data_IF_806734672929
#
_entry.id   IF_806734672929
#
_cell.length_a   1.000
_cell.length_b   1.000
_cell.length_c   1.000
_cell.angle_alpha   90.00
_cell.angle_beta   90.00
_cell.angle_gamma   90.00
#
_symmetry.space_group_name_H-M   'P 1'
#
loop_
_entity.id
_entity.type
_entity.pdbx_description
1 polymer ?
#
# COMPACT_ATOMS: atom_id res chain seq x y z
N UNK A 1 3.35 5.04 -19.26
CA UNK A 1 4.33 4.49 -18.45
C UNK A 1 4.23 4.79 -17.27
N UNK A 2 4.27 3.64 -16.09
CA UNK A 2 4.14 3.58 -14.66
C UNK A 2 5.54 3.65 -14.05
N UNK A 3 6.06 4.12 -13.23
CA UNK A 3 6.86 4.14 -12.32
C UNK A 3 7.13 3.66 -11.00
N UNK A 4 7.76 2.58 -10.45
CA UNK A 4 7.62 2.66 -9.18
C UNK A 4 8.15 4.11 -8.09
N UNK A 5 6.81 4.47 -7.06
CA UNK A 5 7.43 5.22 -6.41
C UNK A 5 8.19 4.87 -5.60
N UNK A 6 8.28 3.77 -4.61
CA UNK A 6 8.79 3.16 -3.59
C UNK A 6 10.70 3.72 -3.25
N UNK A 7 11.07 3.80 -2.69
CA UNK A 7 12.23 4.10 -2.29
C UNK A 7 13.39 3.07 -2.99
N UNK A 8 14.83 3.51 -4.10
CA UNK A 8 15.46 2.94 -4.52
C UNK A 8 14.96 1.91 -5.27
N UNK A 9 13.77 2.10 -5.81
CA UNK A 9 13.04 1.20 -6.94
C UNK A 9 12.92 1.56 -8.09
N UNK A 10 13.62 1.21 -9.04
CA UNK A 10 14.20 1.55 -10.31
C UNK A 10 13.06 1.18 -11.46
N UNK A 11 11.57 0.55 -11.10
CA UNK A 11 10.88 -0.31 -11.55
C UNK A 11 10.40 -0.15 -12.74
N UNK A 12 9.68 -0.08 -13.68
CA UNK A 12 9.11 0.76 -14.73
C UNK A 12 8.20 -0.32 -15.14
N UNK A 13 6.63 0.14 -15.49
CA UNK A 13 5.97 -0.79 -16.14
C UNK A 13 6.26 -0.48 -17.84
N UNK A 14 5.91 -1.74 -18.48
CA UNK A 14 5.98 -1.76 -19.94
C UNK A 14 4.93 -2.34 -20.69
N UNK A 15 3.67 -1.57 -20.97
CA UNK A 15 2.66 -1.87 -21.39
C UNK A 15 2.00 -1.13 -22.64
N UNK A 16 1.33 -1.85 -23.04
CA UNK A 16 0.77 -1.01 -24.59
C UNK A 16 -0.52 -0.03 -23.77
N UNK A 17 -1.23 -0.14 -22.80
CA UNK A 17 -1.87 0.76 -22.46
C UNK A 17 -1.91 1.16 -20.56
N UNK A 18 -2.45 2.61 -20.60
CA UNK A 18 -2.17 2.99 -19.21
C UNK A 18 -2.99 1.79 -18.08
N UNK A 19 -4.21 1.22 -18.26
CA UNK A 19 -4.85 0.34 -17.65
C UNK A 19 -3.92 -0.88 -17.20
N UNK A 20 -3.23 -1.29 -18.66
CA UNK A 20 -2.27 -2.35 -18.30
C UNK A 20 -0.98 -1.95 -17.37
N UNK A 21 -0.47 -0.73 -17.70
CA UNK A 21 0.63 -0.67 -17.11
C UNK A 21 0.15 -0.63 -15.40
N UNK A 22 -0.98 0.15 -14.86
CA UNK A 22 -1.26 -0.12 -14.10
C UNK A 22 -1.43 -1.14 -13.35
N UNK A 23 -2.54 -2.12 -13.75
CA UNK A 23 -2.06 -3.91 -13.21
C UNK A 23 -0.27 -4.14 -12.93
N UNK A 24 0.17 -4.10 -14.10
CA UNK A 24 1.55 -4.53 -13.90
C UNK A 24 2.39 -3.88 -12.55
N UNK A 25 1.93 -2.55 -12.16
CA UNK A 25 2.58 -1.73 -11.20
C UNK A 25 1.85 -2.37 -9.69
N UNK A 26 0.35 -3.25 -9.51
CA UNK A 26 0.15 -3.25 -8.98
C UNK A 26 0.44 -4.77 -8.27
N UNK A 27 0.50 -5.50 -9.57
CA UNK A 27 1.60 -6.64 -9.21
C UNK A 27 2.96 -6.82 -8.46
N UNK A 28 3.85 -5.83 -9.43
CA UNK A 28 4.85 -5.53 -8.51
C UNK A 28 4.88 -4.99 -7.62
N UNK A 29 4.21 -4.14 -7.09
CA UNK A 29 4.17 -3.64 -5.64
C UNK A 29 3.78 -4.70 -4.73
N UNK A 30 2.51 -5.40 -4.87
CA UNK A 30 2.21 -6.59 -4.26
C UNK A 30 3.55 -7.64 -4.03
N UNK A 31 4.43 -7.97 -4.97
CA UNK A 31 5.55 -9.02 -4.92
C UNK A 31 6.58 -8.79 -4.36
N UNK A 32 7.15 -7.09 -4.59
CA UNK A 32 8.32 -6.96 -4.54
C UNK A 32 8.41 -5.71 -2.80
N UNK A 33 7.06 -5.43 -2.96
CA UNK A 33 7.20 -4.06 -1.96
C UNK A 33 6.25 -4.69 -0.39
N UNK A 34 5.67 -5.36 -0.75
CA UNK A 34 4.33 -6.03 0.33
C UNK A 34 4.96 -6.90 0.68
N UNK A 35 5.42 -7.54 2.31
CA UNK A 35 5.56 -9.02 3.30
C UNK A 35 4.41 -9.08 3.15
N UNK A 36 3.77 -10.63 2.94
CA UNK A 36 2.75 -11.38 3.78
C UNK A 36 3.26 -11.85 5.11
N UNK A 37 2.30 -11.05 6.40
CA UNK A 37 3.03 -11.54 7.32
C UNK A 37 1.55 -12.55 8.07
N UNK A 38 2.34 -13.54 8.52
CA UNK A 38 1.14 -14.03 9.14
C UNK A 38 0.62 -13.42 10.87
N UNK A 39 -0.20 -12.71 10.71
CA UNK A 39 -0.87 -12.20 11.90
C UNK A 39 -2.41 -13.13 11.59
N UNK A 40 -3.13 -13.02 13.08
CA UNK A 40 -4.49 -13.48 13.14
C UNK A 40 -4.87 -11.90 13.36
N UNK A 41 -5.25 -11.57 12.44
CA UNK A 41 -6.08 -10.42 12.03
C UNK A 41 -7.46 -10.79 11.87
N UNK A 42 -8.38 -10.20 12.64
CA UNK A 42 -9.86 -10.19 12.57
C UNK A 42 -10.84 -10.01 11.34
N UNK A 43 -11.45 -10.44 10.64
CA UNK A 43 -11.90 -9.78 9.30
C UNK A 43 -12.33 -8.90 10.16
N UNK A 44 -12.32 -7.86 8.55
CA UNK A 44 -12.68 -6.30 9.18
C UNK A 44 -11.64 -5.62 9.74
N UNK A 45 -10.53 -5.88 10.01
CA UNK A 45 -9.52 -5.09 10.85
C UNK A 45 -8.56 -5.49 10.00
N UNK A 46 -7.40 -4.09 10.22
CA UNK A 46 -5.94 -4.31 9.84
C UNK A 46 -5.36 -3.94 10.12
N UNK A 47 -3.65 -3.83 10.41
CA UNK A 47 -2.53 -3.92 11.41
C UNK A 47 -2.20 -2.82 10.59
N UNK A 48 -1.83 -1.64 11.11
CA UNK A 48 -1.08 -0.17 10.70
C UNK A 48 0.24 -0.04 11.95
N UNK A 49 1.60 -0.22 10.97
CA UNK A 49 2.62 0.55 12.18
C UNK A 49 2.65 1.97 11.95
N UNK A 50 2.86 2.01 13.50
CA UNK A 50 2.53 3.70 13.44
C UNK A 50 4.16 4.24 13.67
N UNK A 51 4.35 5.96 13.17
CA UNK A 51 5.42 6.42 13.26
C UNK A 51 6.40 5.97 14.58
N UNK A 52 5.95 5.72 15.50
CA UNK A 52 6.47 5.53 16.78
C UNK A 52 7.15 3.72 16.30
N UNK A 53 6.83 2.87 15.27
CA UNK A 53 7.21 1.68 15.31
C UNK A 53 6.00 0.58 15.62
N UNK A 54 5.13 0.75 16.34
CA UNK A 54 3.79 0.18 16.94
C UNK A 54 2.89 -0.35 16.29
N UNK A 55 2.51 -1.54 16.06
CA UNK A 55 1.44 -2.23 15.38
C UNK A 55 0.30 -2.42 15.87
N UNK A 56 -0.38 -1.29 15.37
CA UNK A 56 -1.90 -1.24 15.99
C UNK A 56 -2.82 -1.70 15.13
N UNK A 57 -3.87 -2.86 15.35
CA UNK A 57 -5.12 -3.47 14.77
C UNK A 57 -6.23 -2.24 15.13
N UNK A 58 -6.55 -2.00 13.60
CA UNK A 58 -7.63 -0.88 13.34
C UNK A 58 -9.13 -1.61 12.50
N UNK A 59 -10.19 -1.01 12.58
CA UNK A 59 -10.97 -1.16 11.51
C UNK A 59 -10.16 -0.57 10.13
N UNK A 60 -10.72 -1.53 9.24
CA UNK A 60 -10.29 -0.72 8.30
C UNK A 60 -11.16 0.41 7.30
N UNK A 61 -12.47 0.59 8.29
CA UNK A 61 -13.14 1.61 7.92
C UNK A 61 -12.21 3.41 8.65
N UNK A 62 -11.92 3.13 9.93
CA UNK A 62 -10.71 4.16 10.39
C UNK A 62 -9.32 3.87 9.54
N UNK A 63 -8.67 3.28 9.53
CA UNK A 63 -7.62 3.74 8.27
C UNK A 63 -7.70 4.31 7.26
N UNK A 64 -8.81 3.95 6.39
CA UNK A 64 -9.09 4.94 5.46
C UNK A 64 -9.20 6.33 5.52
N UNK A 65 -9.56 6.78 6.79
CA UNK A 65 -9.77 7.98 7.22
C UNK A 65 -8.62 8.55 7.99
N UNK A 66 -7.60 7.86 8.46
CA UNK A 66 -6.60 8.32 8.65
C UNK A 66 -5.83 8.76 7.60
N UNK A 67 -5.82 8.55 6.09
CA UNK A 67 -4.70 8.69 4.94
C UNK A 67 -5.64 10.18 4.57
N UNK A 68 -6.41 10.40 4.95
CA UNK A 68 -7.05 11.35 4.32
C UNK A 68 -6.81 13.27 5.47
N UNK A 69 -6.62 12.86 6.25
CA UNK A 69 -6.72 14.08 7.28
C UNK A 69 -5.10 14.84 7.21
N UNK A 70 -4.66 15.06 6.34
CA UNK A 70 -3.42 16.18 6.48
C UNK A 70 -4.05 17.64 4.83
N UNK A 71 -5.17 18.55 5.44
CA UNK A 71 -5.61 19.25 4.55
C UNK A 71 -6.28 20.26 6.05
N UNK A 72 -5.13 21.24 6.59
CA UNK A 72 -5.53 21.96 7.24
C UNK A 72 -6.13 23.59 6.40
N UNK A 73 -7.71 23.31 7.21
CA UNK A 73 -8.15 25.06 7.01
C UNK A 73 -9.24 24.91 7.32
#
# INVERSE_FOLDING_TARGET
MVRCEQEDCGWVAIAPSGRAAWRQYEEHVLAEHVETVEADVPDGHVQVRTDDGEWTTMEIEEAKDGRGDESPE
#
